data_IF_174918439778
#
_entry.id   IF_174918439778
#
_cell.length_a   1.000
_cell.length_b   1.000
_cell.length_c   1.000
_cell.angle_alpha   90.00
_cell.angle_beta   90.00
_cell.angle_gamma   90.00
#
_symmetry.space_group_name_H-M   'P 1'
#
loop_
_entity.id
_entity.type
_entity.pdbx_description
1 polymer ?
#
# COMPACT_ATOMS: atom_id res chain seq x y z
N UNK A 1 87.17 16.50 63.81
CA UNK A 1 85.99 15.68 64.33
C UNK A 1 84.54 16.36 62.92
N UNK A 2 84.25 17.45 63.66
CA UNK A 2 82.99 18.32 62.98
C UNK A 2 83.32 18.12 61.45
N UNK A 3 84.09 18.61 60.79
CA UNK A 3 83.92 18.10 59.16
C UNK A 3 83.64 16.66 58.64
N UNK A 4 84.36 15.36 59.06
CA UNK A 4 83.64 14.80 59.02
C UNK A 4 81.97 13.97 59.38
N UNK A 5 81.48 14.95 60.17
CA UNK A 5 80.19 14.88 60.65
C UNK A 5 79.32 15.47 60.12
N UNK A 6 79.63 16.30 59.87
CA UNK A 6 78.94 17.18 58.78
C UNK A 6 79.00 16.37 57.28
N UNK A 7 79.98 16.22 56.46
CA UNK A 7 79.96 15.00 55.47
C UNK A 7 78.92 13.96 55.78
N UNK A 8 79.36 13.39 56.85
CA UNK A 8 78.55 12.27 57.07
C UNK A 8 76.91 12.36 57.07
N UNK A 9 76.54 13.75 57.90
CA UNK A 9 75.11 14.24 57.84
C UNK A 9 74.48 14.45 56.31
N UNK A 10 75.15 15.29 55.28
CA UNK A 10 75.06 15.65 54.23
C UNK A 10 75.14 14.00 53.53
N UNK A 11 75.60 12.92 53.30
CA UNK A 11 75.74 11.47 52.81
C UNK A 11 74.04 10.91 53.09
N UNK A 12 73.74 11.11 54.61
CA UNK A 12 72.97 10.62 54.87
C UNK A 12 71.40 11.38 54.06
N UNK A 13 71.71 12.87 54.29
CA UNK A 13 70.23 13.37 53.50
C UNK A 13 70.30 12.86 51.98
N UNK A 14 71.49 12.52 51.23
CA UNK A 14 71.63 11.93 50.00
C UNK A 14 70.91 10.94 49.70
N UNK A 15 71.31 10.00 50.59
CA UNK A 15 70.73 8.71 50.95
C UNK A 15 68.97 8.73 51.01
N UNK A 16 68.87 9.61 51.89
CA UNK A 16 67.16 9.27 51.98
C UNK A 16 66.84 10.23 50.45
N UNK A 17 67.23 11.23 50.46
CA UNK A 17 66.49 11.78 48.97
C UNK A 17 66.66 10.81 47.72
N UNK A 18 67.23 9.73 47.86
CA UNK A 18 67.22 8.89 46.47
C UNK A 18 66.09 7.75 46.88
N UNK A 19 65.41 8.09 45.08
CA UNK A 19 64.23 6.96 45.49
C UNK A 19 64.74 5.67 45.74
N UNK A 20 63.80 5.12 46.49
CA UNK A 20 63.50 3.40 47.30
C UNK A 20 63.40 2.79 46.08
N UNK A 21 64.43 1.96 46.08
CA UNK A 21 64.19 0.98 44.61
C UNK A 21 63.01 0.04 44.32
N UNK A 22 61.73 -0.03 45.87
CA UNK A 22 60.68 -0.12 45.11
C UNK A 22 60.20 1.01 44.46
N UNK A 23 60.42 2.63 44.77
CA UNK A 23 60.16 3.18 43.73
C UNK A 23 60.08 3.22 42.04
N UNK A 24 61.69 2.90 42.33
CA UNK A 24 62.14 2.92 40.83
C UNK A 24 61.60 1.88 39.97
N UNK A 25 61.39 0.45 40.41
CA UNK A 25 60.45 -0.15 40.00
C UNK A 25 59.49 0.20 39.99
N UNK A 26 58.52 0.51 40.48
CA UNK A 26 57.27 1.05 40.48
C UNK A 26 56.41 2.00 39.35
N UNK A 27 57.80 2.75 39.24
CA UNK A 27 58.08 3.74 38.31
C UNK A 27 58.59 3.29 36.81
N UNK A 28 59.23 2.34 36.96
CA UNK A 28 59.57 1.56 35.60
C UNK A 28 58.63 0.63 34.90
N UNK A 29 57.88 0.18 36.25
CA UNK A 29 56.61 -0.86 35.78
C UNK A 29 55.49 0.71 35.00
N UNK A 30 55.38 1.39 35.86
CA UNK A 30 54.30 2.54 34.59
C UNK A 30 54.67 2.89 33.53
N UNK A 31 55.99 3.35 32.90
CA UNK A 31 56.33 3.42 32.28
C UNK A 31 56.48 2.66 31.19
N UNK A 32 56.87 1.20 31.44
CA UNK A 32 56.27 0.31 30.29
C UNK A 32 54.95 -0.36 30.09
N UNK A 33 53.90 -0.39 30.64
CA UNK A 33 53.07 -0.02 30.48
C UNK A 33 52.49 0.94 29.85
N UNK A 34 52.86 2.64 29.74
CA UNK A 34 52.13 3.50 29.03
C UNK A 34 53.05 3.16 27.70
N UNK A 35 54.26 2.42 27.82
CA UNK A 35 55.17 2.30 26.41
C UNK A 35 54.27 0.87 25.00
N UNK A 36 53.83 0.13 26.35
CA UNK A 36 52.91 -1.26 25.65
C UNK A 36 51.49 -0.30 25.19
N UNK A 37 50.76 -0.22 26.12
CA UNK A 37 49.29 1.18 25.73
C UNK A 37 49.79 2.33 24.54
N UNK A 38 50.81 3.14 24.39
CA UNK A 38 51.04 3.92 23.41
C UNK A 38 51.53 3.09 22.30
N UNK A 39 52.72 1.98 22.39
CA UNK A 39 52.70 1.92 21.31
C UNK A 39 52.25 0.57 20.43
N UNK A 40 51.67 -0.40 21.42
CA UNK A 40 50.77 -1.68 20.65
C UNK A 40 51.38 -2.36 19.85
N UNK A 41 52.88 -2.86 20.99
CA UNK A 41 53.68 -3.57 20.26
C UNK A 41 54.55 -3.76 21.47
N UNK A 42 53.97 -5.44 21.97
CA UNK A 42 55.19 -6.35 22.64
C UNK A 42 54.44 -7.79 22.91
N UNK A 43 55.30 -8.94 22.63
CA UNK A 43 55.02 -9.89 22.60
C UNK A 43 54.42 -10.12 24.33
N UNK A 44 52.97 -11.39 24.05
CA UNK A 44 52.65 -11.63 25.25
C UNK A 44 53.41 -11.73 26.39
N UNK A 45 54.51 -12.62 26.13
CA UNK A 45 55.37 -13.19 27.40
C UNK A 45 55.57 -12.82 28.21
N UNK A 46 55.70 -11.22 28.05
CA UNK A 46 56.66 -10.12 29.03
C UNK A 46 55.52 -9.02 30.08
N UNK A 47 54.36 -9.69 29.69
CA UNK A 47 52.79 -8.86 30.58
C UNK A 47 52.87 -10.07 31.97
N UNK A 48 53.35 -11.19 32.03
CA UNK A 48 53.01 -11.92 33.38
C UNK A 48 54.00 -11.27 34.29
N UNK A 49 55.22 -10.74 34.09
CA UNK A 49 55.48 -10.84 35.47
C UNK A 49 55.76 -9.03 35.76
N UNK A 50 54.91 -8.31 35.25
CA UNK A 50 54.85 -7.04 35.41
C UNK A 50 53.15 -6.70 36.24
N UNK A 51 52.01 -7.90 36.44
CA UNK A 51 51.24 -8.00 36.91
C UNK A 51 50.75 -8.41 37.93
N UNK A 52 51.92 -8.91 38.75
CA UNK A 52 51.79 -9.92 40.13
C UNK A 52 51.28 -8.77 41.10
N UNK A 53 50.60 -7.52 41.06
CA UNK A 53 50.06 -6.81 42.01
C UNK A 53 48.44 -6.67 41.93
N UNK A 54 47.60 -7.05 42.63
CA UNK A 54 46.34 -7.15 42.63
C UNK A 54 45.68 -6.00 42.63
N UNK A 55 46.50 -4.83 42.74
CA UNK A 55 45.73 -2.98 42.42
C UNK A 55 46.01 -2.80 41.00
N UNK A 56 47.12 -3.75 40.28
CA UNK A 56 47.16 -3.43 39.08
C UNK A 56 46.83 -4.16 38.07
N UNK A 57 46.33 -5.61 38.43
CA UNK A 57 45.18 -6.33 37.69
C UNK A 57 43.87 -5.58 37.78
N UNK A 58 43.14 -5.17 38.49
CA UNK A 58 42.36 -4.51 38.55
C UNK A 58 42.17 -3.03 37.62
N UNK A 59 43.33 -2.08 37.66
CA UNK A 59 43.54 -0.85 36.80
C UNK A 59 43.52 -1.65 35.18
N UNK A 60 44.20 -2.42 34.87
CA UNK A 60 44.66 -3.42 33.73
C UNK A 60 43.15 -3.87 33.21
N UNK A 61 42.16 -4.23 34.53
CA UNK A 61 41.03 -4.79 33.88
C UNK A 61 40.10 -3.44 33.71
N UNK A 62 40.27 -2.30 34.06
CA UNK A 62 39.54 -1.69 34.10
C UNK A 62 39.66 -0.63 32.70
N UNK A 63 41.16 -0.63 32.27
CA UNK A 63 41.69 0.15 30.76
C UNK A 63 40.83 -0.68 29.87
N UNK A 64 41.63 -1.85 29.73
CA UNK A 64 40.96 -3.08 28.87
C UNK A 64 39.57 -2.92 28.51
N UNK A 65 38.45 -2.94 29.53
CA UNK A 65 37.21 -2.33 29.63
C UNK A 65 36.83 -1.15 28.56
N UNK A 66 37.29 0.21 29.44
CA UNK A 66 36.95 1.34 28.77
C UNK A 66 37.68 1.19 27.34
N UNK A 67 39.06 0.49 26.91
CA UNK A 67 39.40 0.37 25.91
C UNK A 67 38.54 -0.15 24.68
N UNK A 68 37.94 -1.52 25.53
CA UNK A 68 36.98 -2.28 24.11
C UNK A 68 35.11 -1.15 24.15
N UNK A 69 35.12 -0.45 24.79
CA UNK A 69 33.94 0.31 24.76
C UNK A 69 34.28 1.91 23.97
N UNK A 70 35.80 2.03 24.36
CA UNK A 70 35.76 2.96 22.97
C UNK A 70 36.07 2.70 21.74
N UNK A 71 36.56 0.89 21.68
CA UNK A 71 36.59 0.56 20.28
C UNK A 71 34.94 0.21 19.49
N UNK A 72 34.29 0.19 20.81
CA UNK A 72 32.71 -0.33 20.19
C UNK A 72 32.02 0.89 19.89
N UNK A 73 32.59 2.11 20.97
CA UNK A 73 31.80 3.75 20.43
C UNK A 73 32.01 4.19 19.05
N UNK A 74 33.54 3.53 18.35
CA UNK A 74 34.19 4.41 17.35
C UNK A 74 33.66 3.14 16.33
N UNK A 75 33.21 2.06 16.23
CA UNK A 75 32.18 1.50 15.36
C UNK A 75 31.31 1.31 15.28
N UNK A 76 30.51 1.54 16.52
CA UNK A 76 29.23 2.47 15.95
C UNK A 76 28.96 3.42 15.48
N UNK A 77 29.67 4.63 15.63
CA UNK A 77 30.10 6.19 14.72
C UNK A 77 30.58 5.57 13.73
N UNK A 78 31.56 4.88 13.29
CA UNK A 78 31.76 4.36 12.00
C UNK A 78 30.44 4.30 11.02
N UNK A 79 29.43 2.94 11.60
CA UNK A 79 28.34 2.41 10.84
C UNK A 79 27.28 3.46 10.75
N UNK A 80 27.30 4.00 11.62
CA UNK A 80 26.22 5.68 11.71
C UNK A 80 26.23 6.10 10.57
N UNK A 81 28.18 6.33 10.82
CA UNK A 81 28.15 7.59 9.60
C UNK A 81 28.31 7.14 8.16
N UNK A 82 28.33 5.79 7.31
CA UNK A 82 28.14 4.41 6.55
C UNK A 82 26.82 5.41 6.00
N UNK A 83 25.86 5.13 7.21
CA UNK A 83 24.24 5.13 7.01
C UNK A 83 24.08 6.35 6.28
N UNK A 84 24.77 7.11 7.18
CA UNK A 84 23.92 8.69 6.97
C UNK A 84 24.85 9.00 5.50
N UNK A 85 25.95 8.63 5.07
CA UNK A 85 26.25 9.22 3.69
C UNK A 85 25.68 8.06 2.71
N UNK A 86 25.04 6.91 2.90
CA UNK A 86 24.51 6.33 2.16
C UNK A 86 22.95 6.75 1.86
N UNK A 87 22.49 7.68 2.97
CA UNK A 87 21.43 7.87 3.08
C UNK A 87 21.24 9.34 2.28
N UNK A 88 22.44 10.21 2.71
CA UNK A 88 23.33 11.48 1.89
C UNK A 88 22.93 10.95 0.58
N UNK A 89 23.50 10.59 -0.46
CA UNK A 89 23.90 9.87 -2.13
C UNK A 89 22.51 9.91 -2.42
N UNK A 90 21.81 8.71 -1.94
CA UNK A 90 20.56 8.32 -2.04
C UNK A 90 19.55 9.77 -2.46
N UNK A 91 19.74 11.05 -1.02
CA UNK A 91 18.91 11.76 -1.33
C UNK A 91 19.20 13.03 -2.19
N UNK A 92 20.48 12.85 -2.70
CA UNK A 92 21.56 13.44 -3.61
C UNK A 92 20.81 12.97 -5.03
N UNK A 93 20.76 11.41 -4.88
CA UNK A 93 20.81 11.16 -6.16
C UNK A 93 18.70 11.63 -6.90
N UNK A 94 18.10 11.77 -5.74
CA UNK A 94 16.24 11.93 -5.63
C UNK A 94 16.37 13.42 -6.95
N UNK A 95 17.03 14.40 -6.06
CA UNK A 95 17.49 15.76 -5.78
C UNK A 95 17.84 15.54 -7.53
N UNK A 96 18.79 14.89 -8.23
CA UNK A 96 19.70 15.03 -9.40
C UNK A 96 18.18 14.53 -10.40
N UNK A 97 17.07 13.57 -9.94
CA UNK A 97 16.09 12.95 -10.68
C UNK A 97 15.04 14.08 -10.88
N UNK A 98 14.59 14.35 -10.22
CA UNK A 98 13.88 15.48 -9.64
C UNK A 98 14.20 16.80 -10.78
N UNK A 99 15.23 17.08 -10.83
CA UNK A 99 15.94 18.40 -11.11
C UNK A 99 15.61 18.44 -12.78
N UNK A 100 16.04 17.02 -13.46
CA UNK A 100 16.22 16.22 -14.31
C UNK A 100 14.52 16.31 -14.94
N UNK A 101 13.56 16.11 -14.58
CA UNK A 101 12.50 16.06 -14.66
C UNK A 101 11.83 17.28 -14.75
N UNK A 102 12.45 18.45 -13.88
CA UNK A 102 11.60 20.06 -13.83
C UNK A 102 12.59 20.56 -15.10
N UNK A 103 13.37 20.34 -15.71
CA UNK A 103 14.30 20.76 -16.86
C UNK A 103 13.28 20.31 -17.79
N UNK A 104 13.21 18.72 -18.24
CA UNK A 104 12.20 18.37 -19.23
C UNK A 104 10.82 19.20 -19.12
N UNK A 105 9.89 18.95 -18.26
CA UNK A 105 8.82 19.67 -18.11
C UNK A 105 8.71 21.64 -18.54
N UNK A 106 10.12 21.79 -18.11
CA UNK A 106 10.41 23.82 -18.36
C UNK A 106 10.71 23.61 -19.87
N UNK A 107 11.46 22.83 -20.32
CA UNK A 107 11.30 22.98 -22.22
C UNK A 107 9.98 22.35 -22.65
N UNK A 108 9.28 21.36 -22.13
CA UNK A 108 7.62 20.90 -22.84
C UNK A 108 7.00 22.10 -22.61
N UNK A 109 6.95 23.13 -21.75
CA UNK A 109 6.34 24.32 -21.02
C UNK A 109 6.80 25.42 -22.22
N UNK A 110 8.05 25.38 -22.33
CA UNK A 110 8.62 26.56 -23.60
C UNK A 110 8.15 26.28 -24.64
N UNK A 111 8.20 24.60 -25.17
CA UNK A 111 7.28 24.65 -26.81
C UNK A 111 6.43 24.46 -26.84
N UNK A 112 5.44 24.41 -25.76
CA UNK A 112 3.79 24.73 -25.76
C UNK A 112 3.40 26.11 -25.93
N UNK A 113 4.45 27.34 -24.94
CA UNK A 113 4.04 28.44 -25.07
C UNK A 113 4.63 28.98 -26.20
N UNK A 114 5.70 28.36 -27.02
CA UNK A 114 6.12 28.69 -27.96
C UNK A 114 5.14 28.01 -29.37
N UNK A 115 4.17 27.18 -29.45
CA UNK A 115 3.45 26.81 -30.30
C UNK A 115 1.53 27.76 -29.73
N UNK A 116 1.79 27.82 -28.75
CA UNK A 116 0.58 28.79 -28.43
C UNK A 116 0.82 30.38 -29.29
N UNK A 117 2.09 30.87 -29.36
CA UNK A 117 2.67 32.12 -29.35
C UNK A 117 2.28 32.32 -31.27
N UNK A 118 2.67 31.23 -31.53
CA UNK A 118 2.31 31.21 -33.37
C UNK A 118 1.08 30.76 -33.72
N UNK A 119 0.60 30.06 -32.86
CA UNK A 119 -0.92 29.85 -33.18
C UNK A 119 -1.78 31.25 -32.73
N UNK A 120 -1.36 32.19 -31.84
CA UNK A 120 -2.19 33.57 -31.64
C UNK A 120 -1.51 34.66 -32.65
N UNK A 121 -0.24 34.33 -33.21
CA UNK A 121 0.17 35.64 -34.02
C UNK A 121 -0.99 35.31 -35.43
N UNK A 122 -1.38 34.15 -35.88
CA UNK A 122 -2.13 33.97 -36.50
C UNK A 122 -3.73 34.02 -36.58
N UNK A 123 -4.13 33.92 -35.41
CA UNK A 123 -5.33 34.63 -34.69
C UNK A 123 -5.40 36.02 -34.97
N UNK A 124 -4.68 37.07 -34.97
CA UNK A 124 -4.78 38.39 -34.38
C UNK A 124 -4.78 39.03 -36.33
N UNK A 125 -4.11 38.31 -37.33
CA UNK A 125 -4.58 38.79 -38.66
C UNK A 125 -6.04 38.09 -39.02
N UNK A 126 -6.36 36.50 -38.49
CA UNK A 126 -7.72 36.74 -38.87
C UNK A 126 -8.63 37.49 -37.51
N UNK A 127 -8.51 38.13 -36.71
CA UNK A 127 -9.28 38.82 -36.19
C UNK A 127 -9.64 40.05 -37.71
N UNK A 128 -8.76 40.61 -37.88
CA UNK A 128 -9.62 41.56 -38.96
C UNK A 128 -10.00 40.73 -40.58
N UNK A 129 -10.49 40.01 -40.59
CA UNK A 129 -10.97 39.49 -42.03
C UNK A 129 -12.02 38.41 -41.46
N UNK A 130 -12.54 38.07 -40.52
CA UNK A 130 -13.78 38.33 -40.16
C UNK A 130 -15.03 39.32 -40.20
N UNK A 131 -14.65 40.24 -39.74
CA UNK A 131 -15.18 41.14 -40.29
C UNK A 131 -16.20 41.81 -41.39
N UNK A 132 -15.53 41.17 -42.29
CA UNK A 132 -15.84 41.67 -44.07
C UNK A 132 -16.47 40.47 -44.61
N UNK A 133 -16.83 39.26 -44.20
CA UNK A 133 -17.09 37.88 -44.56
C UNK A 133 -18.23 37.85 -44.47
N UNK A 134 -19.24 39.01 -43.93
CA UNK A 134 -21.27 38.82 -43.79
C UNK A 134 -21.83 40.03 -44.28
N UNK A 135 -20.96 40.44 -45.20
CA UNK A 135 -21.59 41.46 -45.99
C UNK A 135 -21.76 41.84 -47.89
N UNK A 136 -21.47 40.22 -48.22
CA UNK A 136 -21.52 40.64 -49.98
C UNK A 136 -21.69 39.18 -50.95
N UNK A 137 -23.38 39.34 -50.29
CA UNK A 137 -24.02 38.42 -50.81
C UNK A 137 -25.03 38.82 -51.67
N UNK A 138 -24.63 40.15 -52.15
CA UNK A 138 -26.05 40.96 -53.22
C UNK A 138 -25.04 41.41 -54.20
N UNK A 139 -25.10 41.18 -55.69
CA UNK A 139 -24.80 42.18 -56.72
C UNK A 139 -24.13 42.03 -57.65
N UNK A 140 -23.68 41.87 -58.80
CA UNK A 140 -23.31 42.89 -59.95
C UNK A 140 -22.28 42.99 -59.92
N UNK A 141 -21.59 42.45 -61.48
CA UNK A 141 -20.90 43.13 -62.58
C UNK A 141 -19.75 44.02 -62.34
N UNK A 142 -18.75 43.44 -62.69
CA UNK A 142 -17.54 44.62 -63.91
C UNK A 142 -16.57 45.50 -62.89
N UNK A 143 -15.17 44.83 -63.86
CA UNK A 143 -14.04 45.43 -64.00
C UNK A 143 -13.25 45.56 -62.72
N UNK A 144 -11.64 45.13 -62.46
CA UNK A 144 -10.55 45.59 -63.17
C UNK A 144 -9.48 44.94 -62.57
N UNK A 145 -8.60 44.95 -63.77
CA UNK A 145 -6.98 44.33 -63.52
C UNK A 145 -6.42 45.26 -62.35
N UNK A 146 -5.63 44.38 -61.65
CA UNK A 146 -4.61 45.13 -61.53
C UNK A 146 -3.38 44.26 -60.28
N UNK A 147 -2.65 43.86 -60.61
CA UNK A 147 -1.27 42.55 -60.45
C UNK A 147 -0.96 42.83 -59.16
N UNK A 148 -0.58 41.55 -58.57
CA UNK A 148 0.55 41.44 -56.94
C UNK A 148 0.52 42.22 -56.23
N UNK A 149 0.26 41.18 -54.89
CA UNK A 149 1.40 40.30 -54.41
C UNK A 149 1.21 39.80 -53.28
N UNK A 150 1.03 38.94 -53.15
CA UNK A 150 1.43 37.86 -51.35
C UNK A 150 0.08 37.38 -50.83
N UNK A 151 -0.55 36.62 -51.31
CA UNK A 151 -1.31 35.96 -50.56
C UNK A 151 -0.47 34.33 -49.98
N UNK A 152 -0.61 34.12 -49.15
CA UNK A 152 0.63 33.32 -48.01
C UNK A 152 -1.28 32.55 -48.37
N UNK A 153 -0.59 31.17 -48.89
CA UNK A 153 -1.92 30.05 -49.36
C UNK A 153 -2.82 29.51 -48.10
N UNK A 154 -3.88 29.46 -48.08
CA UNK A 154 -4.47 29.31 -47.14
C UNK A 154 -4.71 27.61 -46.59
N UNK A 155 -4.29 26.79 -47.61
CA UNK A 155 -3.69 25.31 -47.08
C UNK A 155 -2.64 25.07 -46.27
N UNK A 156 -1.81 25.64 -46.15
CA UNK A 156 -0.59 26.30 -45.41
C UNK A 156 -1.14 25.89 -43.55
N UNK A 157 -2.00 27.45 -43.46
CA UNK A 157 -3.02 27.17 -42.07
C UNK A 157 -3.91 26.37 -41.84
N UNK A 158 -4.17 25.41 -42.95
CA UNK A 158 -5.12 24.24 -42.58
C UNK A 158 -4.27 23.30 -42.46
N UNK A 159 -3.17 23.03 -43.10
CA UNK A 159 -2.36 21.90 -42.80
C UNK A 159 -1.69 22.07 -41.14
N UNK A 160 -1.09 23.40 -40.48
CA UNK A 160 -0.78 23.43 -39.62
C UNK A 160 -1.94 23.09 -38.40
N UNK A 161 -3.63 23.48 -38.53
CA UNK A 161 -3.97 23.45 -37.73
C UNK A 161 -4.64 21.46 -37.42
N UNK A 162 -4.09 21.25 -38.47
CA UNK A 162 -4.42 19.46 -38.65
C UNK A 162 -3.11 18.83 -38.14
N UNK A 163 -2.13 19.39 -38.23
CA UNK A 163 -0.71 18.89 -37.46
C UNK A 163 -1.21 19.16 -35.81
N UNK A 164 -1.42 20.42 -35.50
CA UNK A 164 -1.97 20.32 -34.08
C UNK A 164 -3.04 19.43 -33.60
N UNK A 165 -3.57 18.90 -34.32
CA UNK A 165 -5.01 17.99 -33.79
C UNK A 165 -4.32 16.67 -34.04
N UNK A 166 -3.25 16.29 -35.05
CA UNK A 166 -2.75 15.05 -35.18
C UNK A 166 -1.88 15.10 -34.11
N UNK A 167 -0.84 15.96 -33.33
CA UNK A 167 -0.49 16.14 -32.08
C UNK A 167 -1.24 16.19 -30.64
N UNK A 168 -1.70 16.14 -30.90
CA UNK A 168 -3.68 16.54 -29.79
C UNK A 168 -3.87 14.45 -29.68
N UNK A 169 -4.19 14.42 -30.92
CA UNK A 169 -4.94 12.72 -30.87
C UNK A 169 -3.35 11.96 -30.79
N UNK A 170 -2.59 12.23 -31.16
CA UNK A 170 -1.46 11.29 -30.53
C UNK A 170 -0.47 11.12 -29.44
N UNK A 171 -0.65 12.43 -28.81
CA UNK A 171 -0.78 12.54 -26.60
C UNK A 171 -1.63 11.76 -26.07
N UNK A 172 -3.01 12.11 -27.15
CA UNK A 172 -4.39 11.28 -26.17
C UNK A 172 -4.04 9.50 -26.10
N UNK A 173 -2.97 9.07 -27.32
CA UNK A 173 -2.98 7.98 -27.87
C UNK A 173 -1.81 6.95 -27.13
N UNK A 174 -0.90 8.12 -26.82
CA UNK A 174 0.08 8.09 -26.12
C UNK A 174 -0.07 7.86 -24.67
N UNK A 175 -0.73 8.36 -23.77
CA UNK A 175 -1.46 8.49 -22.08
C UNK A 175 -2.24 7.39 -22.63
N UNK A 176 -3.18 7.01 -23.56
CA UNK A 176 -3.89 5.57 -23.47
C UNK A 176 -2.95 4.95 -23.51
N UNK A 177 -1.93 4.49 -23.95
CA UNK A 177 -1.55 3.09 -24.04
C UNK A 177 -0.39 3.39 -22.95
N UNK A 178 -0.05 4.04 -22.20
CA UNK A 178 0.62 3.97 -20.65
C UNK A 178 -0.32 3.90 -20.01
N UNK A 179 -1.58 4.06 -20.13
CA UNK A 179 -2.31 3.76 -18.77
C UNK A 179 -2.26 2.64 -19.21
N UNK A 180 -2.88 1.88 -20.28
CA UNK A 180 -3.37 0.44 -20.53
C UNK A 180 -2.38 -0.41 -20.42
N UNK A 181 -0.70 -0.21 -20.20
CA UNK A 181 0.47 -1.02 -20.01
C UNK A 181 0.54 -1.10 -18.42
N UNK A 182 0.44 0.14 -17.93
CA UNK A 182 -0.11 0.18 -16.13
C UNK A 182 -1.09 -0.76 -15.93
N UNK A 183 -1.98 -1.22 -16.42
CA UNK A 183 -3.44 -1.57 -16.22
C UNK A 183 -2.85 -2.71 -16.42
N UNK A 184 -2.00 -3.29 -17.58
CA UNK A 184 -1.68 -4.25 -17.96
C UNK A 184 -0.81 -5.08 -16.52
N UNK A 185 0.20 -4.09 -16.37
CA UNK A 185 1.39 -4.35 -15.21
C UNK A 185 0.91 -4.83 -13.92
N UNK A 186 -0.74 -4.41 -13.75
CA UNK A 186 -0.80 -4.12 -12.76
C UNK A 186 -2.10 -5.48 -12.18
N UNK A 187 -1.98 -5.62 -13.23
CA UNK A 187 -2.95 -7.06 -13.64
C UNK A 187 -2.05 -8.38 -13.29
N UNK A 188 -0.76 -8.04 -14.06
CA UNK A 188 0.12 -9.15 -14.01
C UNK A 188 0.79 -9.04 -12.34
N UNK A 189 1.02 -8.10 -12.16
CA UNK A 189 1.18 -8.21 -10.33
C UNK A 189 0.47 -8.63 -9.38
N UNK A 190 -1.05 -8.63 -9.60
CA UNK A 190 -1.97 -9.35 -9.05
C UNK A 190 -1.89 -10.77 -9.15
N UNK A 191 -1.82 -10.92 -10.41
CA UNK A 191 -1.64 -12.54 -10.77
C UNK A 191 -0.19 -13.30 -9.80
N UNK A 192 0.79 -12.29 -9.94
CA UNK A 192 1.73 -12.96 -8.96
C UNK A 192 1.79 -12.80 -7.73
N UNK A 193 1.08 -11.92 -7.19
CA UNK A 193 0.81 -11.92 -6.20
C UNK A 193 -0.01 -12.96 -5.02
N UNK A 194 -1.08 -13.06 -6.00
CA UNK A 194 -2.28 -13.89 -6.05
C UNK A 194 -1.40 -15.64 -5.76
N UNK A 195 -0.42 -16.13 -6.48
CA UNK A 195 0.25 -17.13 -6.59
C UNK A 195 1.00 -17.16 -5.43
N UNK A 196 1.44 -16.24 -4.95
CA UNK A 196 2.64 -16.30 -3.91
C UNK A 196 1.60 -16.27 -2.76
N UNK A 197 0.31 -15.61 -2.94
CA UNK A 197 -0.33 -15.76 -1.54
C UNK A 197 -0.61 -17.24 -1.09
N UNK A 198 -1.24 -17.83 -2.62
CA UNK A 198 -1.82 -19.32 -2.47
C UNK A 198 -0.42 -20.64 -2.02
N UNK A 199 0.66 -19.79 -2.70
CA UNK A 199 1.52 -20.82 -2.42
C UNK A 199 1.80 -21.11 -0.49
N UNK A 200 2.23 -19.46 -0.43
CA UNK A 200 2.71 -19.34 1.25
C UNK A 200 1.31 -19.92 1.89
N UNK A 201 0.27 -19.88 1.36
CA UNK A 201 -1.05 -20.60 2.08
C UNK A 201 -0.87 -22.09 2.12
N UNK A 202 -0.58 -22.49 1.03
CA UNK A 202 0.20 -24.00 0.97
C UNK A 202 1.11 -24.61 1.82
N UNK A 203 2.04 -23.74 2.09
CA UNK A 203 3.12 -24.00 3.32
C UNK A 203 3.04 -23.71 4.53
N UNK A 204 2.09 -22.45 4.34
CA UNK A 204 1.56 -22.88 5.95
C UNK A 204 0.80 -23.67 6.61
N UNK A 205 -0.29 -24.53 6.21
CA UNK A 205 -0.74 -25.66 6.04
C UNK A 205 0.25 -26.70 6.26
N UNK A 206 1.34 -26.78 5.46
CA UNK A 206 2.45 -27.92 5.98
C UNK A 206 2.57 -27.67 6.99
N UNK A 207 3.20 -26.57 7.27
CA UNK A 207 3.84 -26.50 8.53
C UNK A 207 2.66 -26.39 9.50
N UNK A 208 1.71 -26.19 10.00
CA UNK A 208 0.93 -27.12 10.77
C UNK A 208 0.68 -28.17 10.99
N UNK A 209 0.78 -29.00 9.69
CA UNK A 209 0.38 -30.41 9.89
C UNK A 209 2.32 -30.94 10.30
N UNK A 210 2.84 -30.31 10.03
CA UNK A 210 4.36 -31.19 10.70
C UNK A 210 4.82 -30.62 12.46
N UNK A 211 4.28 -29.44 12.78
CA UNK A 211 4.35 -29.12 14.32
C UNK A 211 3.62 -29.92 14.53
N UNK A 212 1.84 -29.87 13.85
CA UNK A 212 1.22 -30.89 14.80
C UNK A 212 1.54 -32.42 15.12
N UNK A 213 1.97 -32.89 14.02
CA UNK A 213 2.80 -33.92 13.70
C UNK A 213 4.11 -34.53 14.98
N UNK A 214 4.60 -33.19 15.23
CA UNK A 214 5.92 -33.33 16.31
C UNK A 214 5.53 -33.50 17.58
N UNK A 215 4.55 -32.38 17.74
CA UNK A 215 3.47 -32.19 19.14
C UNK A 215 2.67 -33.54 19.70
N UNK A 216 2.36 -34.08 18.29
CA UNK A 216 1.37 -35.54 18.86
C UNK A 216 2.69 -36.46 19.26
N UNK A 217 3.90 -36.65 18.35
CA UNK A 217 4.95 -37.52 18.86
C UNK A 217 5.67 -37.07 19.98
N UNK A 218 5.77 -35.73 20.32
CA UNK A 218 6.45 -35.91 21.38
C UNK A 218 5.72 -35.81 22.53
N UNK A 219 4.19 -35.76 22.22
CA UNK A 219 3.75 -35.99 23.76
C UNK A 219 2.97 -37.63 23.93
N UNK A 220 3.21 -38.11 22.38
CA UNK A 220 3.62 -39.63 22.88
C UNK A 220 4.52 -40.40 23.83
N UNK A 221 5.75 -39.54 23.27
CA UNK A 221 6.98 -39.74 24.02
C UNK A 221 6.95 -39.39 25.70
N UNK A 222 6.63 -37.99 25.70
CA UNK A 222 5.85 -37.88 27.23
C UNK A 222 5.06 -38.43 28.16
N UNK A 223 4.52 -38.94 27.72
CA UNK A 223 3.05 -40.20 27.93
C UNK A 223 4.44 -41.26 28.77
N UNK A 224 5.18 -41.87 28.18
CA UNK A 224 6.31 -42.54 29.02
C UNK A 224 7.06 -42.12 29.88
N UNK A 225 7.20 -41.22 30.39
CA UNK A 225 8.21 -40.51 31.32
C UNK A 225 7.12 -39.30 32.13
N UNK A 226 6.16 -40.31 33.19
CA UNK A 226 5.06 -39.66 33.78
C UNK A 226 5.70 -38.04 34.72
N UNK A 227 4.17 -37.32 34.42
CA UNK A 227 4.16 -36.55 35.47
C UNK A 227 4.08 -34.89 34.24
N UNK A 228 3.00 -34.76 33.48
CA UNK A 228 2.34 -33.60 32.83
C UNK A 228 1.66 -32.49 33.81
N UNK A 229 2.47 -31.45 34.65
CA UNK A 229 2.16 -30.12 34.58
C UNK A 229 1.81 -29.64 33.64
N UNK A 230 0.41 -28.99 33.70
CA UNK A 230 -0.22 -28.54 32.50
C UNK A 230 0.52 -26.63 32.96
N UNK A 231 1.60 -26.46 31.91
CA UNK A 231 2.13 -25.45 31.30
C UNK A 231 0.68 -24.84 30.59
N UNK A 232 0.28 -24.00 30.90
CA UNK A 232 -1.00 -23.29 30.16
C UNK A 232 -0.02 -22.17 29.46
N UNK A 233 0.48 -22.32 28.19
CA UNK A 233 0.85 -21.79 27.57
C UNK A 233 0.37 -20.03 27.40
N UNK A 234 1.19 -19.19 28.35
CA UNK A 234 -0.24 -17.58 28.53
C UNK A 234 0.19 -16.61 27.29
N UNK A 235 0.97 -17.02 25.77
CA UNK A 235 1.41 -16.47 25.06
C UNK A 235 0.30 -16.68 23.80
N UNK A 236 -0.56 -17.41 24.13
CA UNK A 236 -1.48 -18.12 22.67
C UNK A 236 -2.70 -16.93 22.52
N UNK A 237 -2.66 -15.65 23.21
CA UNK A 237 -3.81 -14.99 22.84
C UNK A 237 -3.98 -14.15 21.27
N UNK A 238 -2.88 -14.08 20.85
CA UNK A 238 -3.16 -13.69 19.15
C UNK A 238 -2.47 -14.71 18.29
N UNK A 239 -1.54 -15.90 18.18
CA UNK A 239 -1.51 -17.00 17.44
C UNK A 239 -2.33 -17.85 17.44
N UNK A 240 -3.64 -17.95 18.94
CA UNK A 240 -4.83 -18.77 18.18
C UNK A 240 -6.01 -18.77 17.08
N UNK A 241 -5.85 -17.27 16.48
CA UNK A 241 -6.98 -17.05 15.74
C UNK A 241 -6.38 -17.76 14.28
N UNK A 242 -4.65 -17.15 14.04
CA UNK A 242 -3.73 -17.47 13.21
C UNK A 242 -3.52 -19.02 13.10
N UNK A 243 -3.34 -19.89 14.17
CA UNK A 243 -3.58 -21.25 14.04
C UNK A 243 -4.70 -21.65 14.04
N UNK A 244 -6.02 -21.25 14.15
CA UNK A 244 -7.23 -21.71 14.53
C UNK A 244 -7.44 -21.59 12.78
N UNK A 245 -7.54 -20.57 12.10
CA UNK A 245 -7.37 -20.39 10.81
C UNK A 245 -6.57 -21.33 9.72
N UNK A 246 -5.58 -22.07 10.22
CA UNK A 246 -4.91 -23.19 9.71
C UNK A 246 -5.05 -24.22 10.15
N UNK A 247 -5.62 -24.69 11.32
CA UNK A 247 -6.31 -25.62 11.43
C UNK A 247 -7.29 -26.04 10.96
N UNK A 248 -8.52 -24.98 11.02
CA UNK A 248 -9.51 -25.68 10.08
C UNK A 248 -9.46 -25.71 8.79
N UNK A 249 -8.69 -25.41 7.93
CA UNK A 249 -8.16 -25.50 6.93
C UNK A 249 -7.75 -26.88 6.33
N UNK A 250 -6.33 -27.29 7.68
CA UNK A 250 -6.04 -28.61 7.76
C UNK A 250 -6.96 -29.40 8.02
N UNK A 251 -7.62 -29.77 8.75
CA UNK A 251 -9.19 -30.66 9.20
C UNK A 251 -9.89 -30.51 7.95
N UNK A 252 -9.98 -29.63 7.53
CA UNK A 252 -11.24 -29.95 6.25
C UNK A 252 -10.62 -30.68 5.16
N UNK A 253 -8.95 -30.35 5.30
CA UNK A 253 -8.13 -30.82 3.85
C UNK A 253 -8.02 -32.36 4.34
N UNK A 254 -7.84 -33.17 5.44
CA UNK A 254 -7.23 -34.38 6.29
C UNK A 254 -8.67 -34.95 6.22
N UNK A 255 -9.70 -34.22 6.63
CA UNK A 255 -11.25 -35.22 6.74
C UNK A 255 -11.64 -35.47 5.33
N UNK A 256 -11.79 -37.25 4.75
CA UNK A 256 -12.25 -37.39 4.12
C UNK A 256 -13.59 -37.27 3.75
N UNK A 257 -14.91 -37.14 4.89
CA UNK A 257 -16.12 -36.94 4.95
C UNK A 257 -16.41 -35.56 5.17
N UNK A 258 -15.37 -34.69 5.03
CA UNK A 258 -15.91 -32.90 5.41
C UNK A 258 -15.66 -33.16 3.46
N UNK A 259 -14.62 -33.55 2.84
CA UNK A 259 -14.49 -33.09 1.16
C UNK A 259 -15.82 -34.06 0.55
N UNK A 260 -16.32 -35.04 1.39
CA UNK A 260 -17.55 -35.53 0.79
C UNK A 260 -18.76 -35.02 0.98
N UNK A 261 -19.03 -34.73 1.71
CA UNK A 261 -19.91 -33.70 2.53
C UNK A 261 -20.82 -32.63 1.65
N UNK A 262 -19.28 -32.03 1.51
CA UNK A 262 -19.27 -30.76 0.59
C UNK A 262 -19.46 -30.58 -0.69
N UNK A 263 -18.99 -32.01 -1.11
CA UNK A 263 -19.30 -32.82 -2.58
C UNK A 263 -20.66 -33.04 -2.75
N UNK A 264 -20.86 -33.65 -1.58
CA UNK A 264 -22.86 -34.38 -1.83
C UNK A 264 -23.60 -32.47 -1.90
N UNK A 265 -23.15 -31.83 -0.70
CA UNK A 265 -24.24 -31.04 -0.60
C UNK A 265 -23.76 -29.86 -1.86
N UNK A 266 -22.79 -29.64 -3.22
CA UNK A 266 -22.60 -29.23 -3.98
C UNK A 266 -23.23 -29.78 -4.78
N UNK A 267 -23.12 -31.15 -4.99
CA UNK A 267 -23.85 -31.87 -6.19
C UNK A 267 -25.53 -31.68 -6.10
N UNK A 268 -26.08 -32.08 -4.74
CA UNK A 268 -27.28 -31.50 -4.31
C UNK A 268 -27.55 -30.31 -4.95
N UNK A 269 -26.57 -29.25 -4.70
CA UNK A 269 -27.15 -27.45 -5.47
C UNK A 269 -27.46 -28.00 -7.07
N UNK A 270 -26.54 -28.96 -7.95
CA UNK A 270 -26.39 -28.86 -9.14
C UNK A 270 -27.65 -29.81 -9.66
N UNK A 271 -28.13 -30.30 -8.68
CA UNK A 271 -29.31 -31.60 -8.80
C UNK A 271 -30.57 -31.04 -8.95
N UNK A 272 -30.53 -29.69 -7.86
CA UNK A 272 -31.57 -28.68 -8.00
C UNK A 272 -31.64 -28.28 -9.20
N UNK A 273 -32.81 -28.57 -10.15
CA UNK A 273 -32.99 -28.21 -11.47
C UNK A 273 -32.94 -26.74 -10.84
N UNK A 274 -32.92 -25.80 -12.32
CA UNK A 274 -32.77 -24.52 -13.04
C UNK A 274 -33.84 -23.55 -11.85
N UNK A 275 -35.51 -23.85 -11.89
CA UNK A 275 -35.94 -22.98 -11.19
C UNK A 275 -36.22 -23.56 -9.64
N UNK A 276 -35.96 -24.32 -9.28
CA UNK A 276 -35.69 -24.57 -7.72
C UNK A 276 -34.23 -23.78 -7.17
N UNK A 277 -33.18 -23.70 -8.17
CA UNK A 277 -32.07 -22.99 -7.90
C UNK A 277 -32.07 -21.71 -7.88
N UNK A 278 -33.15 -21.15 -8.85
CA UNK A 278 -33.69 -19.61 -8.49
C UNK A 278 -34.84 -19.59 -7.09
N UNK A 279 -35.77 -20.11 -6.89
CA UNK A 279 -36.62 -19.91 -5.86
C UNK A 279 -35.35 -20.59 -4.53
N UNK A 280 -34.33 -20.72 -4.41
CA UNK A 280 -33.98 -21.06 -3.16
C UNK A 280 -33.28 -19.55 -3.24
N UNK A 281 -32.10 -19.89 -4.26
CA UNK A 281 -31.61 -18.56 -3.67
C UNK A 281 -32.17 -16.96 -3.76
N UNK A 282 -33.22 -16.94 -4.56
CA UNK A 282 -34.23 -15.66 -4.18
C UNK A 282 -34.46 -15.83 -2.34
N UNK A 283 -35.26 -17.14 -2.23
CA UNK A 283 -35.78 -16.82 -0.87
C UNK A 283 -34.66 -16.74 0.57
N UNK A 284 -32.97 -17.70 -0.07
CA UNK A 284 -31.92 -17.27 0.95
C UNK A 284 -31.90 -15.73 0.79
N UNK A 285 -31.76 -15.11 -0.48
CA UNK A 285 -31.75 -14.03 -0.31
C UNK A 285 -32.44 -12.96 0.32
N UNK A 286 -34.01 -13.06 0.05
CA UNK A 286 -34.91 -12.42 0.40
C UNK A 286 -34.52 -12.67 2.43
N UNK A 287 -34.10 -14.04 2.63
CA UNK A 287 -34.23 -13.69 4.28
C UNK A 287 -32.70 -13.45 5.04
N UNK A 288 -31.85 -13.54 4.46
CA UNK A 288 -30.94 -13.35 4.30
C UNK A 288 -29.74 -11.95 4.46
N UNK A 289 -30.90 -11.11 3.89
CA UNK A 289 -30.27 -9.77 3.88
C UNK A 289 -31.48 -8.79 4.18
N UNK A 290 -31.16 -8.18 4.98
CA UNK A 290 -31.63 -6.67 6.19
C UNK A 290 -32.38 -6.08 4.36
N UNK A 291 -31.56 -5.97 4.03
CA UNK A 291 -32.12 -4.49 2.73
C UNK A 291 -33.10 -5.22 1.47
N UNK A 292 -33.33 -6.89 1.95
CA UNK A 292 -34.13 -7.50 0.88
C UNK A 292 -35.43 -7.17 1.53
N UNK A 293 -35.62 -7.90 3.35
CA UNK A 293 -36.61 -7.92 4.02
C UNK A 293 -37.15 -6.39 3.73
N UNK A 294 -36.31 -5.42 4.05
CA UNK A 294 -37.04 -3.76 3.62
C UNK A 294 -37.77 -3.74 2.46
N UNK A 295 -37.11 -3.63 1.66
CA UNK A 295 -37.64 -4.09 -0.24
C UNK A 295 -38.79 -4.56 -0.09
N UNK A 296 -38.93 -5.59 0.50
CA UNK A 296 -40.01 -6.63 0.37
C UNK A 296 -41.57 -6.21 1.10
N UNK A 297 -40.98 -5.80 2.19
CA UNK A 297 -42.19 -4.58 3.21
C UNK A 297 -42.83 -3.68 2.14
N UNK A 298 -42.06 -3.20 1.99
CA UNK A 298 -42.06 -1.66 0.55
C UNK A 298 -43.09 -2.06 -0.37
N UNK A 299 -42.55 -3.10 -0.84
CA UNK A 299 -43.35 -3.57 -1.94
C UNK A 299 -44.88 -4.01 -1.50
N UNK A 300 -45.12 -4.90 -0.56
CA UNK A 300 -45.99 -5.18 -0.11
C UNK A 300 -47.14 -4.12 -0.39
N UNK A 301 -46.75 -3.39 0.66
CA UNK A 301 -47.38 -1.87 1.20
C UNK A 301 -47.83 -0.88 -0.56
N UNK A 302 -46.59 -0.83 -1.07
CA UNK A 302 -46.98 0.15 -2.29
C UNK A 302 -48.35 -0.97 -3.27
N UNK A 303 -48.21 -2.17 -2.75
CA UNK A 303 -48.93 -3.40 -3.83
C UNK A 303 -50.76 -2.77 -3.30
N UNK A 304 -50.49 -2.95 -2.10
CA UNK A 304 -52.35 -2.63 -1.59
C UNK A 304 -52.22 -1.43 -1.43
N UNK A 305 -51.86 -0.37 -1.66
CA UNK A 305 -52.12 0.95 -2.15
C UNK A 305 -52.10 0.98 -3.43
N UNK A 306 -51.75 0.55 -4.70
CA UNK A 306 -52.04 0.45 -6.10
C UNK A 306 -52.94 -0.16 -5.68
N UNK A 307 -53.64 -1.20 -5.49
CA UNK A 307 -54.90 -2.07 -5.77
C UNK A 307 -56.23 -1.33 -5.04
N UNK A 308 -55.88 -0.53 -3.71
CA UNK A 308 -57.04 0.60 -3.10
C UNK A 308 -57.20 2.08 -4.40
N UNK A 309 -56.18 1.87 -4.39
CA UNK A 309 -56.52 3.32 -5.26
C UNK A 309 -56.92 2.92 -6.91
N UNK A 310 -56.86 1.82 -7.38
CA UNK A 310 -57.73 1.20 -8.69
C UNK A 310 -59.16 0.48 -8.17
N UNK A 311 -59.63 0.35 -7.29
CA UNK A 311 -60.45 0.02 -6.79
C UNK A 311 -61.14 1.32 -6.64
N UNK A 312 -60.85 2.09 -5.79
CA UNK A 312 -61.43 3.41 -5.47
C UNK A 312 -61.47 4.31 -6.67
N UNK A 313 -60.55 4.51 -7.80
CA UNK A 313 -60.94 5.25 -9.15
C UNK A 313 -61.99 4.24 -9.69
N UNK A 314 -62.21 2.90 -9.75
CA UNK A 314 -63.21 2.41 -10.35
C UNK A 314 -64.44 2.50 -9.70
N UNK A 315 -64.76 2.80 -8.14
CA UNK A 315 -65.29 2.52 -7.77
C UNK A 315 -65.90 4.43 -7.93
N UNK A 316 -65.24 5.39 -8.01
CA UNK A 316 -65.37 6.67 -8.34
C UNK A 316 -66.09 6.74 -9.88
N UNK A 317 -66.07 5.53 -10.73
CA UNK A 317 -65.86 5.75 -12.05
C UNK A 317 -67.27 5.10 -12.27
N UNK A 318 -67.85 4.33 -11.26
CA UNK A 318 -68.77 3.56 -11.74
C UNK A 318 -70.05 4.08 -10.73
N UNK A 319 -69.67 5.18 -9.83
CA UNK A 319 -70.41 5.91 -8.60
C UNK A 319 -70.90 6.88 -9.69
N UNK A 320 -70.18 7.58 -10.89
CA UNK A 320 -70.46 8.67 -11.86
C UNK A 320 -71.34 7.75 -12.46
N UNK A 321 -71.04 6.54 -13.17
CA UNK A 321 -71.62 6.01 -14.05
C UNK A 321 -73.42 5.78 -13.74
N UNK A 322 -72.87 5.68 -12.36
CA UNK A 322 -74.39 5.08 -11.77
C UNK A 322 -75.54 6.05 -11.04
N UNK A 323 -75.97 7.41 -11.99
CA UNK A 323 -76.94 8.44 -11.23
C UNK A 323 -76.94 9.05 -12.19
N UNK A 324 -78.49 9.80 -12.68
CA UNK A 324 -79.47 9.07 -12.27
C UNK A 324 -80.45 8.72 -13.00
N UNK A 325 -80.03 7.24 -13.64
CA UNK A 325 -81.68 6.67 -14.83
C UNK A 325 -82.54 6.17 -14.26
N UNK A 326 -83.73 6.77 -13.40
CA UNK A 326 -84.80 6.32 -12.70
C UNK A 326 -86.18 6.96 -13.74
N UNK A 327 -86.13 6.69 -15.28
CA UNK A 327 -87.18 6.72 -15.59
C UNK A 327 -88.59 7.69 -15.66
N UNK A 328 -87.68 8.33 -16.97
CA UNK A 328 -89.04 8.64 -17.70
C UNK A 328 -89.05 8.01 -19.12
N UNK A 329 -90.02 7.11 -18.97
CA UNK A 329 -90.25 6.23 -19.89
C UNK A 329 -90.95 4.70 -20.22
N UNK A 330 -92.34 4.98 -19.92
CA UNK A 330 -92.72 3.55 -19.82
C UNK A 330 -94.41 3.56 -19.68
N UNK A 331 -94.81 4.65 -20.56
CA UNK A 331 -96.24 5.17 -20.53
C UNK A 331 -96.89 5.08 -22.22
N UNK A 332 -97.66 3.71 -22.33
CA UNK A 332 -98.34 3.53 -23.50
C UNK A 332 -98.04 2.74 -24.67
N UNK A 333 -98.53 1.78 -24.66
CA UNK A 333 -99.28 0.81 -25.72
C UNK A 333 -100.23 0.07 -25.33
N UNK A 334 -101.32 0.18 -25.27
CA UNK A 334 -102.47 -0.30 -25.87
C UNK A 334 -102.82 -1.89 -25.53
N UNK A 335 -104.21 -1.42 -24.75
CA UNK A 335 -105.32 -2.74 -24.56
C UNK A 335 -105.60 -3.61 -25.83
N UNK A 336 -106.08 -4.33 -25.79
CA UNK A 336 -106.72 -5.62 -26.25
C UNK A 336 -107.96 -5.98 -25.52
N UNK A 337 -108.84 -6.62 -25.70
CA UNK A 337 -110.16 -6.52 -24.71
C UNK A 337 -110.30 -8.06 -23.98
N UNK A 338 -110.85 -8.68 -23.10
CA UNK A 338 -111.15 -9.41 -22.74
C UNK A 338 -112.78 -9.15 -22.53
N UNK A 339 -113.51 -10.31 -23.15
CA UNK A 339 -114.83 -10.47 -22.36
C UNK A 339 -115.11 -11.35 -23.75
N UNK A 340 -116.21 -12.39 -23.00
CA UNK A 340 -116.83 -13.52 -23.51
C UNK A 340 -117.97 -12.42 -24.48
#
# INVERSE_FOLDING_TARGET
>A
MVVKEHALEDMKKELQARPTAKLVDDLHKKVKILQAVGYNSIEAEDWEVATTGEEMSKMESLLLDKNRKMEHELTQLKVKLSEKISLLEAAEGKVAELTEEVNEQQKLIQKLEDDILKGYSSKERKGSLFDEWDLSEAGAADHSENAEQKRVSPDQDQSSMLNVIINQRDRFRARLRDTEEEVRRLKEKIGVLTVELEKTKADNVKLYGKIRYVQDYNSEKVVSRGSKKYAEDIESGFTSDVESKYKKIYEDDINPFAAFSKKERDQRYKELGFRDRITLSSGRFLLGNKYARTFAFFYTIGLHVLVFSCLYRMSALSYLSNGPDETLTGDKILNLPHAL
#
